data_IF_261053115319
#
_entry.id   IF_261053115319
#
_cell.length_a   1.000
_cell.length_b   1.000
_cell.length_c   1.000
_cell.angle_alpha   90.00
_cell.angle_beta   90.00
_cell.angle_gamma   90.00
#
_symmetry.space_group_name_H-M   'P 1'
#
loop_
_entity.id
_entity.type
_entity.pdbx_description
1 polymer ?
#
# COMPACT_ATOMS: atom_id res chain seq x y z
N UNK A 1 -24.87 6.02 12.85
CA UNK A 1 -24.01 4.85 12.28
C UNK A 1 -24.53 3.52 13.32
N UNK A 2 -24.86 3.58 14.09
CA UNK A 2 -25.47 2.06 14.70
C UNK A 2 -26.42 1.49 13.86
N UNK A 3 -27.41 1.78 13.19
CA UNK A 3 -27.85 1.39 12.31
C UNK A 3 -27.46 0.80 10.93
N UNK A 4 -26.15 1.27 10.61
CA UNK A 4 -25.66 0.59 9.59
C UNK A 4 -24.27 -0.08 10.07
N UNK A 5 -24.13 -0.45 11.36
CA UNK A 5 -23.08 -0.87 11.76
C UNK A 5 -21.33 -0.42 10.87
N UNK A 6 -21.43 0.62 10.65
CA UNK A 6 -20.46 1.46 9.89
C UNK A 6 -18.60 0.87 10.20
N UNK A 7 -18.46 1.18 11.87
CA UNK A 7 -17.87 0.71 12.18
C UNK A 7 -16.90 -0.32 12.03
N UNK A 8 -18.17 -1.52 12.05
CA UNK A 8 -17.56 -3.15 11.80
C UNK A 8 -17.35 -3.26 10.20
N UNK A 9 -18.32 -2.91 9.83
CA UNK A 9 -17.67 -2.97 8.00
C UNK A 9 -16.38 -2.48 7.70
N UNK A 10 -15.98 -1.04 8.26
CA UNK A 10 -14.94 -0.23 8.38
C UNK A 10 -13.76 -0.97 8.52
N UNK A 11 -13.80 -1.96 10.03
CA UNK A 11 -12.85 -2.45 10.58
C UNK A 11 -12.58 -3.67 9.98
N UNK A 12 -13.52 -4.52 9.26
CA UNK A 12 -13.55 -5.91 8.54
C UNK A 12 -12.63 -5.08 7.00
N UNK A 13 -13.34 -4.48 6.86
CA UNK A 13 -12.53 -3.83 5.32
C UNK A 13 -11.27 -3.89 5.36
N UNK A 14 -10.87 -3.04 6.67
CA UNK A 14 -9.22 -2.50 6.86
C UNK A 14 -8.60 -3.96 7.39
N UNK A 15 -8.87 -5.11 8.12
CA UNK A 15 -8.49 -6.14 8.32
C UNK A 15 -8.14 -6.72 7.02
N UNK A 16 -9.27 -7.04 6.28
CA UNK A 16 -9.08 -7.69 4.72
C UNK A 16 -8.10 -6.84 3.88
N UNK A 17 -7.83 -5.89 3.76
CA UNK A 17 -6.75 -5.42 3.00
C UNK A 17 -5.42 -5.28 4.05
N UNK A 18 -5.49 -5.27 5.16
CA UNK A 18 -3.84 -5.77 6.12
C UNK A 18 -4.13 -6.86 5.35
N UNK A 19 -4.46 -8.17 5.52
CA UNK A 19 -4.37 -9.46 5.28
C UNK A 19 -3.98 -10.05 3.57
N UNK A 20 -4.34 -9.17 2.77
CA UNK A 20 -4.38 -8.85 1.28
C UNK A 20 -2.84 -8.26 1.16
N UNK A 21 -2.89 -7.37 1.85
CA UNK A 21 -0.92 -7.19 1.38
C UNK A 21 -0.25 -7.84 1.86
N UNK A 22 -0.19 -8.59 3.06
CA UNK A 22 0.96 -9.80 3.63
C UNK A 22 0.67 -10.68 2.43
N UNK A 23 -0.19 -11.42 1.75
CA UNK A 23 -0.75 -12.50 1.27
C UNK A 23 0.49 -12.18 -0.33
N UNK A 24 0.15 -10.62 -0.82
CA UNK A 24 1.00 -9.62 -1.90
C UNK A 24 2.81 -9.99 -1.43
N UNK A 25 2.76 -9.90 0.19
CA UNK A 25 4.40 -9.31 0.22
C UNK A 25 4.81 -10.93 0.43
N UNK A 26 4.42 -11.84 0.79
CA UNK A 26 4.69 -13.20 0.76
C UNK A 26 4.44 -13.93 -0.49
N UNK A 27 3.82 -13.44 -1.11
CA UNK A 27 3.93 -14.36 -2.59
C UNK A 27 5.29 -13.58 -3.40
N UNK A 28 5.85 -12.45 -3.33
CA UNK A 28 7.12 -11.92 -3.52
C UNK A 28 8.62 -11.75 -2.71
N UNK A 29 8.29 -12.75 -1.83
CA UNK A 29 9.29 -12.75 -0.79
C UNK A 29 10.04 -11.10 -0.47
N UNK A 30 8.82 -10.10 -0.26
CA UNK A 30 9.31 -9.11 0.18
C UNK A 30 8.52 -8.99 1.82
N UNK A 31 9.71 -8.35 2.80
CA UNK A 31 8.85 -8.28 4.08
C UNK A 31 8.57 -6.51 4.39
N UNK A 32 7.36 -6.83 4.89
CA UNK A 32 6.73 -5.45 5.34
C UNK A 32 6.20 -5.63 6.70
N UNK A 33 6.51 -4.18 6.93
CA UNK A 33 5.66 -4.01 8.45
C UNK A 33 4.08 -3.41 8.38
N UNK A 34 3.05 -3.43 8.92
CA UNK A 34 1.84 -3.14 9.13
C UNK A 34 1.69 -2.05 10.47
N UNK A 35 1.18 -0.83 10.02
CA UNK A 35 0.65 0.26 10.81
C UNK A 35 -0.79 0.65 10.88
N UNK A 36 -0.81 1.52 11.82
CA UNK A 36 -2.45 2.35 11.89
C UNK A 36 -3.50 1.54 12.25
N UNK A 37 -4.97 1.81 12.62
CA UNK A 37 -6.32 1.54 12.77
C UNK A 37 -6.37 0.48 11.75
N UNK A 38 -7.47 -0.73 11.80
CA UNK A 38 -8.21 -0.84 10.66
C UNK A 38 -8.74 0.15 9.64
N UNK A 39 -9.88 1.09 10.14
CA UNK A 39 -10.13 2.36 9.36
C UNK A 39 -8.87 3.23 8.54
N UNK A 40 -8.06 3.26 9.36
CA UNK A 40 -6.46 4.08 8.65
C UNK A 40 -5.27 2.86 8.24
N UNK A 41 -5.56 1.97 7.52
CA UNK A 41 -4.26 0.94 7.72
C UNK A 41 -3.58 1.63 6.79
N UNK A 42 -1.88 1.00 7.19
CA UNK A 42 -0.58 1.36 6.25
C UNK A 42 0.34 0.45 6.22
N UNK A 43 1.57 0.08 5.37
CA UNK A 43 2.22 -0.52 5.46
C UNK A 43 3.70 0.10 5.20
N UNK A 44 4.84 -0.10 5.10
CA UNK A 44 5.99 0.08 4.69
C UNK A 44 7.08 -1.22 3.95
N UNK A 45 7.40 -1.22 2.88
CA UNK A 45 8.79 -1.88 3.18
C UNK A 45 9.83 -2.03 4.15
N UNK A 46 10.10 -3.20 4.76
CA UNK A 46 11.56 -3.20 5.57
C UNK A 46 12.53 -3.52 4.63
N UNK A 47 13.34 -2.47 3.99
CA UNK A 47 14.49 -2.28 2.77
C UNK A 47 14.75 -0.63 3.37
N UNK A 48 15.76 -0.58 2.87
CA UNK A 48 16.40 0.68 3.23
C UNK A 48 16.06 1.31 1.63
N UNK A 49 15.26 0.96 0.91
CA UNK A 49 14.76 1.68 -0.72
C UNK A 49 13.25 1.54 -0.49
N UNK A 50 13.09 1.57 0.62
CA UNK A 50 11.10 1.63 1.40
C UNK A 50 10.66 3.18 0.70
N UNK A 51 11.58 4.40 0.80
CA UNK A 51 10.68 5.33 -0.14
C UNK A 51 10.56 5.38 -1.26
N UNK A 52 11.75 4.90 -2.08
CA UNK A 52 11.40 4.90 -3.40
C UNK A 52 10.44 3.66 -3.94
N UNK A 53 10.49 2.85 -2.69
CA UNK A 53 9.29 2.25 -3.64
C UNK A 53 7.41 2.65 -3.10
N UNK A 54 7.70 3.48 -2.11
CA UNK A 54 6.54 4.36 -1.63
C UNK A 54 6.11 5.56 -2.68
N UNK A 55 7.60 6.04 -3.29
CA UNK A 55 6.91 6.67 -4.48
C UNK A 55 6.81 5.73 -5.82
N UNK A 56 7.65 4.79 -6.13
CA UNK A 56 7.30 3.84 -7.23
C UNK A 56 5.54 3.12 -7.01
N UNK A 57 5.38 2.56 -5.67
CA UNK A 57 3.79 2.28 -5.72
C UNK A 57 2.91 3.73 -5.88
N UNK A 58 3.06 4.78 -5.67
CA UNK A 58 1.90 6.16 -5.76
C UNK A 58 2.20 6.22 -7.19
N UNK A 59 3.19 5.99 -7.90
CA UNK A 59 3.30 6.88 -8.91
C UNK A 59 1.87 5.52 -10.19
N UNK A 60 2.87 4.46 -9.83
CA UNK A 60 2.19 3.03 -11.02
C UNK A 60 0.92 2.96 -10.62
N UNK A 61 0.28 3.11 -9.74
CA UNK A 61 -1.15 3.34 -8.96
C UNK A 61 -2.19 4.45 -9.72
N UNK A 62 -1.21 5.55 -9.66
CA UNK A 62 -1.88 6.94 -10.34
C UNK A 62 -2.00 6.13 -11.85
N UNK A 63 -1.27 5.87 -12.85
CA UNK A 63 -1.56 5.72 -13.72
C UNK A 63 -2.78 4.56 -14.24
N UNK A 64 -2.57 3.73 -13.24
CA UNK A 64 -3.90 2.52 -12.93
C UNK A 64 -5.46 3.57 -12.84
N UNK A 65 -5.18 4.92 -12.81
CA UNK A 65 -6.22 5.51 -11.52
C UNK A 65 -6.90 5.57 -10.30
N UNK A 66 -5.48 4.81 -9.56
CA UNK A 66 -5.68 4.70 -8.38
C UNK A 66 -5.22 6.38 -7.22
N UNK A 67 -5.68 7.34 -6.66
CA UNK A 67 -5.38 7.75 -6.15
C UNK A 67 -4.60 6.94 -4.62
N UNK A 68 -3.94 6.21 -4.39
CA UNK A 68 -3.20 5.72 -3.76
C UNK A 68 -1.59 5.30 -3.14
N UNK A 69 -1.45 5.37 -2.11
CA UNK A 69 -0.03 5.05 -1.39
C UNK A 69 0.03 4.18 -0.71
N UNK A 70 1.36 3.85 0.39
CA UNK A 70 1.29 3.25 1.47
C UNK A 70 0.28 3.07 2.31
N UNK A 71 -0.72 3.75 2.18
CA UNK A 71 -1.97 3.82 3.44
C UNK A 71 -3.51 4.27 2.38
N UNK A 72 -4.43 3.14 3.17
CA UNK A 72 -5.93 3.52 3.37
C UNK A 72 -6.80 4.19 4.07
N UNK A 73 -6.96 4.91 3.75
CA UNK A 73 -8.40 5.62 4.54
C UNK A 73 -9.84 5.01 4.60
N UNK A 74 -10.14 4.12 5.34
CA UNK A 74 -11.22 2.68 4.82
C UNK A 74 -12.55 2.82 4.90
N UNK A 75 -13.68 3.33 4.12
CA UNK A 75 -14.92 4.06 4.44
C UNK A 75 -16.09 2.99 3.56
N UNK A 76 -17.35 3.00 3.99
CA UNK A 76 -18.58 2.22 3.07
C UNK A 76 -18.47 2.11 2.39
N UNK A 77 -17.54 2.82 1.27
CA UNK A 77 -17.75 2.91 -0.32
C UNK A 77 -16.81 1.77 -0.36
N UNK A 78 -15.39 0.97 0.50
CA UNK A 78 -14.68 0.07 -0.03
C UNK A 78 -15.21 -1.32 -0.04
N UNK A 79 -16.17 -1.41 -1.94
CA UNK A 79 -16.59 -2.58 -1.90
C UNK A 79 -15.34 -3.80 -1.75
N UNK A 80 -15.86 -5.10 -1.88
CA UNK A 80 -15.08 -6.43 -1.90
C UNK A 80 -14.45 -6.00 -3.92
N UNK A 81 -15.66 -6.01 -4.75
CA UNK A 81 -14.37 -5.52 -5.99
C UNK A 81 -14.17 -4.19 -5.99
N UNK A 82 -14.18 -3.23 -5.75
CA UNK A 82 -12.79 -2.10 -5.63
C UNK A 82 -11.89 -2.85 -4.59
N UNK A 83 -11.57 -3.35 -3.27
CA UNK A 83 -10.14 -4.10 -2.93
C UNK A 83 -9.50 -4.90 -3.85
N UNK A 84 -10.56 -5.68 -4.27
CA UNK A 84 -9.61 -6.82 -5.24
C UNK A 84 -9.12 -6.24 -6.54
N UNK A 85 -9.73 -5.45 -7.25
CA UNK A 85 -9.07 -4.22 -8.16
C UNK A 85 -7.98 -3.89 -7.75
N UNK A 86 -8.00 -2.96 -6.80
CA UNK A 86 -6.49 -2.78 -5.59
C UNK A 86 -5.72 -3.45 -5.55
N UNK A 87 -6.11 -4.39 -5.14
CA UNK A 87 -4.83 -5.81 -5.50
C UNK A 87 -4.24 -5.94 -6.41
N UNK A 88 -5.47 -6.37 -7.17
CA UNK A 88 -4.66 -6.79 -8.85
C UNK A 88 -4.12 -5.15 -9.61
N UNK A 89 -3.74 -4.05 -9.08
CA UNK A 89 -3.06 -3.26 -9.31
C UNK A 89 -2.24 -3.11 -8.91
N UNK A 90 -1.47 -3.47 -7.25
CA UNK A 90 -0.62 -3.52 -7.12
C UNK A 90 0.13 -5.04 -6.97
N UNK A 91 -0.61 -6.13 -7.47
CA UNK A 91 0.38 -7.11 -7.96
C UNK A 91 1.48 -6.93 -8.59
N UNK A 92 1.36 -6.52 -9.57
CA UNK A 92 2.76 -6.41 -11.04
C UNK A 92 3.66 -5.32 -10.27
N UNK A 93 3.50 -4.49 -9.55
CA UNK A 93 4.12 -3.47 -8.61
C UNK A 93 5.18 -4.58 -7.97
N UNK A 94 4.36 -4.92 -6.93
CA UNK A 94 4.91 -5.88 -5.66
C UNK A 94 6.29 -6.59 -6.53
N UNK A 95 5.67 -7.62 -7.86
CA UNK A 95 7.10 -8.23 -8.58
C UNK A 95 7.87 -7.41 -9.17
N UNK A 96 7.54 -5.89 -9.59
CA UNK A 96 8.88 -5.41 -9.83
C UNK A 96 9.51 -4.51 -8.40
N UNK A 97 9.37 -4.60 -7.54
CA UNK A 97 9.92 -4.25 -6.01
C UNK A 97 10.83 -5.38 -6.05
N UNK A 98 10.16 -6.82 -6.02
CA UNK A 98 11.70 -7.74 -5.68
C UNK A 98 12.80 -7.75 -7.00
N UNK A 99 12.10 -7.59 -8.28
CA UNK A 99 13.50 -7.28 -9.05
C UNK A 99 14.06 -6.54 -8.85
N UNK A 100 13.38 -4.88 -8.21
CA UNK A 100 14.43 -3.66 -7.60
C UNK A 100 15.36 -4.50 -6.20
N UNK A 101 15.02 -5.10 -5.55
CA UNK A 101 15.44 -5.68 -4.32
C UNK A 101 16.58 -7.17 -5.13
N UNK A 102 16.67 -7.57 -6.06
CA UNK A 102 17.68 -8.33 -7.10
C UNK A 102 18.22 -7.23 -7.89
N UNK A 103 18.43 -6.73 -8.25
CA UNK A 103 19.97 -5.57 -8.21
C UNK A 103 18.95 -4.95 -9.54
N UNK A 104 17.73 -4.63 -9.69
CA UNK A 104 17.16 -3.56 -11.34
C UNK A 104 17.02 -2.49 -10.22
N UNK A 105 17.94 -1.24 -10.77
CA UNK A 105 17.81 0.18 -9.91
C UNK A 105 16.08 0.65 -10.15
N UNK A 106 15.99 0.82 -9.33
CA UNK A 106 14.58 1.68 -8.72
C UNK A 106 14.73 3.03 -9.24
N UNK A 107 15.52 3.94 -9.12
CA UNK A 107 15.76 5.29 -9.21
C UNK A 107 15.21 5.43 -11.14
N UNK A 108 15.96 4.31 -12.03
CA UNK A 108 15.67 4.74 -12.88
C UNK A 108 14.09 4.60 -13.99
N UNK A 109 13.61 3.35 -12.59
CA UNK A 109 11.71 3.74 -12.79
C UNK A 109 10.95 4.46 -12.52
N UNK A 110 11.49 5.81 -11.51
CA UNK A 110 10.88 6.50 -11.19
C UNK A 110 10.65 8.28 -12.06
N UNK A 111 9.48 8.32 -12.47
CA UNK A 111 9.31 9.68 -13.15
C UNK A 111 9.32 11.39 -12.68
N UNK A 112 9.60 10.90 -11.06
CA UNK A 112 10.01 12.34 -10.82
C UNK A 112 10.59 11.94 -9.26
N UNK A 113 10.99 12.80 -8.49
CA UNK A 113 11.63 12.99 -6.96
C UNK A 113 10.89 12.05 -6.02
N UNK A 114 12.24 11.11 -5.20
CA UNK A 114 11.87 10.46 -4.21
C UNK A 114 10.89 11.04 -3.43
N UNK A 115 9.89 10.44 -2.73
CA UNK A 115 9.02 11.37 -1.90
C UNK A 115 9.71 11.25 -0.30
N UNK A 116 9.50 12.37 0.44
CA UNK A 116 10.17 12.53 2.13
C UNK A 116 9.12 11.02 2.54
N UNK A 117 10.14 10.79 3.92
CA UNK A 117 9.42 10.02 4.51
C UNK A 117 8.16 10.51 6.03
N UNK A 118 7.93 11.62 5.52
CA UNK A 118 6.83 12.68 6.34
C UNK A 118 7.58 13.67 7.17
N UNK A 119 6.98 14.02 8.30
CA UNK A 119 7.32 15.29 8.90
C UNK A 119 7.17 14.85 10.23
N UNK A 120 7.88 14.75 10.68
CA UNK A 120 7.93 14.64 12.30
C UNK A 120 8.64 15.87 13.20
N UNK A 121 7.30 16.23 13.85
CA UNK A 121 7.28 17.02 15.14
C UNK A 121 8.59 17.06 15.91
N UNK A 122 9.25 18.24 16.04
CA UNK A 122 10.40 18.79 16.51
C UNK A 122 9.95 18.26 18.06
N UNK A 123 9.93 17.21 18.90
CA UNK A 123 10.10 17.25 20.67
C UNK A 123 11.21 16.27 21.07
#
# INVERSE_FOLDING_TARGET
MEKLQSWDTITQTGLNIKNSWQKLADKYELEISQFGLPALTGFSFTSEKNLYYKTLVTQEMLKKGYLASNVVYVCTEHTKPIVEGYMEALDPIFSLIKECEQGRSVEGLLDGPVCHSGFKRLN
#
